data_IF_264918119021
#
_entry.id   IF_264918119021
#
_cell.length_a   1.000
_cell.length_b   1.000
_cell.length_c   1.000
_cell.angle_alpha   90.00
_cell.angle_beta   90.00
_cell.angle_gamma   90.00
#
_symmetry.space_group_name_H-M   'P 1'
#
loop_
_entity.id
_entity.type
_entity.pdbx_description
1 polymer ?
#
# COMPACT_ATOMS: atom_id res chain seq x y z
N UNK A 1 1.15 13.31 0.93
CA UNK A 1 -0.19 12.41 0.68
C UNK A 1 -1.50 12.93 0.40
N UNK A 2 -2.08 13.67 1.54
CA UNK A 2 -3.18 13.89 2.12
C UNK A 2 -4.03 15.04 1.26
N UNK A 3 -3.44 15.38 0.24
CA UNK A 3 -4.52 16.00 -1.58
C UNK A 3 -4.66 15.11 -2.32
N UNK A 4 -3.60 14.26 -2.65
CA UNK A 4 -3.78 13.03 -3.72
C UNK A 4 -5.56 12.53 -3.67
N UNK A 5 -5.66 11.93 -4.57
CA UNK A 5 -6.67 11.06 -4.96
C UNK A 5 -6.74 9.71 -4.60
N UNK A 6 -5.28 9.36 -5.61
CA UNK A 6 -4.65 7.98 -5.60
C UNK A 6 -3.15 8.19 -5.56
N UNK A 7 -2.46 7.07 -5.08
CA UNK A 7 -0.92 6.66 -5.24
C UNK A 7 -1.16 5.75 -6.27
N UNK A 8 -0.36 6.16 -7.53
CA UNK A 8 0.65 5.33 -8.48
C UNK A 8 1.66 4.90 -8.39
N UNK A 9 1.89 3.92 -8.31
CA UNK A 9 2.73 2.50 -8.00
C UNK A 9 3.49 1.56 -8.80
N UNK A 10 3.57 1.67 -10.22
CA UNK A 10 3.35 0.54 -11.16
C UNK A 10 4.73 -0.11 -10.98
N UNK A 11 5.46 -0.43 -10.35
CA UNK A 11 7.23 -0.34 -10.20
C UNK A 11 7.31 -1.69 -11.04
N UNK A 12 8.44 -1.82 -12.05
CA UNK A 12 9.23 -2.87 -12.44
C UNK A 12 10.06 -4.06 -11.49
N UNK A 13 10.48 -3.61 -10.63
CA UNK A 13 11.12 -3.85 -9.25
C UNK A 13 11.01 -3.14 -8.20
N UNK A 14 10.40 -3.71 -6.87
CA UNK A 14 10.49 -3.56 -5.21
C UNK A 14 10.67 -4.14 -4.24
N UNK A 15 11.57 -4.16 -3.58
CA UNK A 15 12.23 -4.96 -2.71
C UNK A 15 10.74 -4.65 -1.61
N UNK A 16 10.12 -3.65 -1.26
CA UNK A 16 9.15 -3.63 -0.33
C UNK A 16 8.13 -2.73 -0.58
N UNK A 17 8.18 -1.32 -1.05
CA UNK A 17 7.69 -0.01 -1.33
C UNK A 17 6.90 0.54 -0.01
N UNK A 18 7.81 1.30 1.50
CA UNK A 18 7.51 2.07 2.26
C UNK A 18 6.38 3.09 1.47
N UNK A 19 6.27 3.57 0.34
CA UNK A 19 4.92 4.81 0.03
C UNK A 19 4.00 4.06 -0.15
N UNK A 20 3.90 2.19 -0.11
CA UNK A 20 2.93 1.51 -0.37
C UNK A 20 2.02 1.94 1.26
N UNK A 21 2.66 1.79 2.22
CA UNK A 21 2.25 1.34 3.63
C UNK A 21 1.77 3.18 4.02
N UNK A 22 2.69 4.39 3.83
CA UNK A 22 2.31 5.29 4.21
C UNK A 22 1.29 5.50 2.95
N UNK A 23 0.80 5.62 2.05
CA UNK A 23 -0.44 5.70 1.71
C UNK A 23 -1.58 4.97 2.16
N UNK A 24 -1.51 3.80 2.57
CA UNK A 24 -2.30 3.09 3.62
C UNK A 24 -2.50 3.77 4.87
N UNK A 25 -1.89 4.71 5.84
CA UNK A 25 -1.90 5.04 6.91
C UNK A 25 -2.33 6.88 6.47
N UNK A 26 -2.17 7.36 5.15
CA UNK A 26 -2.84 8.35 5.01
C UNK A 26 -4.26 8.52 4.62
N UNK A 27 -4.77 7.30 4.60
CA UNK A 27 -6.69 6.72 3.93
C UNK A 27 -6.35 7.26 1.94
N UNK A 28 -4.66 6.62 1.50
CA UNK A 28 -5.46 7.25 -0.57
C UNK A 28 -4.88 6.13 -0.31
N UNK A 29 -6.12 5.47 -1.20
CA UNK A 29 -6.19 4.15 -2.21
C UNK A 29 -5.23 4.30 -3.17
N UNK A 30 -4.63 3.32 -3.55
CA UNK A 30 -3.46 2.39 -4.21
C UNK A 30 -3.59 1.61 -5.32
N UNK A 31 -3.29 2.55 -6.38
CA UNK A 31 -2.65 1.10 -8.02
C UNK A 31 -1.00 1.15 -7.65
N UNK A 32 -0.79 -0.29 -7.87
CA UNK A 32 0.42 -1.00 -7.63
C UNK A 32 0.30 -1.84 -8.47
N UNK A 33 1.73 -2.58 -8.89
CA UNK A 33 1.96 -3.95 -9.40
C UNK A 33 2.20 -4.83 -8.37
N UNK A 34 2.30 -6.10 -8.64
CA UNK A 34 2.35 -7.23 -7.55
C UNK A 34 3.51 -7.80 -7.30
N UNK A 35 4.42 -7.31 -8.16
CA UNK A 35 6.16 -7.78 -7.90
C UNK A 35 6.65 -6.15 -6.55
N UNK A 36 5.65 -5.47 -6.31
CA UNK A 36 6.33 -4.65 -5.56
C UNK A 36 6.10 -5.97 -3.78
N UNK A 37 7.18 -5.99 -3.31
CA UNK A 37 7.53 -6.48 -1.98
C UNK A 37 6.27 -6.31 -1.25
N UNK A 38 5.58 -5.26 -0.56
CA UNK A 38 4.65 -4.80 0.13
C UNK A 38 3.05 -4.91 -0.82
N UNK A 39 3.38 -5.65 -1.46
CA UNK A 39 1.31 -5.18 -2.71
C UNK A 39 0.79 -5.83 -1.73
N UNK A 40 0.96 -6.83 -1.00
CA UNK A 40 -0.17 -7.72 -0.70
C UNK A 40 -0.97 -6.68 0.54
N UNK A 41 -0.08 -6.03 1.33
CA UNK A 41 -0.85 -5.17 1.70
C UNK A 41 -1.91 -4.27 1.34
N UNK A 42 -1.82 -3.93 0.29
CA UNK A 42 -2.78 -3.32 -0.63
C UNK A 42 -4.20 -3.86 -0.71
N UNK A 43 -3.98 -5.44 -1.08
CA UNK A 43 -5.24 -6.33 -0.78
C UNK A 43 -5.93 -6.67 0.10
N UNK A 44 -5.17 -6.79 1.25
CA UNK A 44 -5.06 -6.90 2.84
C UNK A 44 -5.93 -5.95 3.03
N UNK A 45 -5.31 -4.78 2.89
CA UNK A 45 -6.13 -3.59 3.11
C UNK A 45 -7.75 -3.10 2.64
N UNK A 46 -7.64 -4.31 1.60
CA UNK A 46 -8.99 -3.81 0.18
C UNK A 46 -9.10 -2.17 0.50
N UNK A 47 -7.66 -1.21 -0.13
CA UNK A 47 -7.62 0.04 -0.59
C UNK A 47 -7.04 0.19 -1.79
N UNK A 48 -7.35 -0.54 -2.83
CA UNK A 48 -6.39 -0.71 -3.77
C UNK A 48 -6.03 -1.79 -5.16
N UNK A 49 -5.17 -1.47 -6.05
CA UNK A 49 -5.29 -3.09 -6.54
C UNK A 49 -4.11 -3.00 -7.40
N UNK A 50 -3.60 -4.54 -6.99
CA UNK A 50 -2.03 -4.65 -6.92
C UNK A 50 -2.35 -6.10 -8.55
N UNK A 51 -1.81 -4.76 -9.85
CA UNK A 51 -1.82 -5.63 -11.07
C UNK A 51 -0.58 -6.62 -11.25
N UNK A 52 -1.49 -7.74 -11.46
CA UNK A 52 -1.08 -9.22 -11.92
C UNK A 52 0.70 -8.79 -12.70
N UNK A 53 1.19 -10.01 -12.36
CA UNK A 53 2.24 -10.37 -13.66
C UNK A 53 1.87 -11.39 -14.42
N UNK A 54 1.60 -11.54 -16.14
CA UNK A 54 3.00 -10.44 -16.83
C UNK A 54 2.00 -9.10 -17.09
N UNK A 55 2.53 -7.69 -16.30
CA UNK A 55 2.36 -6.39 -16.50
C UNK A 55 1.95 -6.34 -17.77
N UNK A 56 -0.11 -5.76 -17.46
CA UNK A 56 -0.17 -4.92 -19.13
C UNK A 56 -0.79 -3.98 -18.53
N UNK A 57 -0.35 -2.53 -19.49
CA UNK A 57 -0.80 -1.13 -19.29
C UNK A 57 -2.05 -1.11 -19.46
N UNK A 58 -2.80 -1.92 -20.13
CA UNK A 58 -3.94 -1.47 -20.54
C UNK A 58 -5.12 -2.08 -18.95
N UNK A 59 -4.53 -3.36 -18.52
CA UNK A 59 -5.08 -3.32 -16.88
C UNK A 59 -5.09 -2.24 -16.15
N UNK A 60 -3.48 -1.76 -16.25
CA UNK A 60 -3.91 -0.28 -15.62
C UNK A 60 -4.42 0.93 -15.97
N UNK A 61 -4.36 0.93 -17.38
CA UNK A 61 -5.38 2.17 -17.64
C UNK A 61 -6.95 1.91 -17.57
N UNK A 62 -7.53 0.55 -17.00
CA UNK A 62 -8.81 0.34 -17.19
C UNK A 62 -9.14 0.88 -15.37
N UNK A 63 -8.40 0.26 -14.93
CA UNK A 63 -8.22 0.20 -13.03
C UNK A 63 -8.12 1.87 -13.13
N UNK A 64 -7.27 2.26 -13.60
CA UNK A 64 -7.26 3.93 -13.25
C UNK A 64 -8.30 4.71 -13.78
N UNK A 65 -9.29 4.54 -15.16
CA UNK A 65 -10.20 4.81 -15.11
C UNK A 65 -11.75 4.10 -14.27
N UNK A 66 -11.19 3.34 -13.83
CA UNK A 66 -12.82 3.15 -12.53
C UNK A 66 -12.28 3.87 -12.20
N UNK A 67 -11.14 3.65 -11.74
CA UNK A 67 -11.13 4.38 -10.30
C UNK A 67 -11.25 6.08 -10.19
N UNK A 68 -10.77 6.81 -11.10
CA UNK A 68 -11.41 7.92 -11.31
C UNK A 68 -12.81 8.40 -11.44
N UNK A 69 -13.95 7.25 -12.63
CA UNK A 69 -15.10 7.67 -12.54
C UNK A 69 -16.13 6.94 -11.59
N UNK A 70 -15.41 6.42 -10.68
CA UNK A 70 -16.16 6.13 -9.60
C UNK A 70 -15.87 6.27 -8.12
N UNK A 71 -16.81 7.06 -7.72
CA UNK A 71 -16.00 8.08 -6.12
C UNK A 71 -16.35 7.42 -5.26
N UNK A 72 -17.51 6.47 -5.33
CA UNK A 72 -18.25 5.31 -4.05
C UNK A 72 -17.08 4.48 -3.98
N UNK A 73 -16.43 4.20 -5.40
CA UNK A 73 -15.06 2.61 -4.77
C UNK A 73 -13.88 3.31 -4.32
N UNK A 74 -13.72 4.74 -4.49
CA UNK A 74 -12.21 5.52 -4.22
C UNK A 74 -12.92 5.95 -2.81
N UNK A 75 -13.97 6.17 -2.00
CA UNK A 75 -14.31 6.60 -1.07
C UNK A 75 -14.14 5.28 -0.33
N UNK A 76 -14.25 3.93 -0.50
CA UNK A 76 -14.77 2.93 0.41
C UNK A 76 -13.08 2.30 0.37
N UNK A 77 -12.13 2.85 -0.59
CA UNK A 77 -10.86 2.18 -0.67
C UNK A 77 -10.56 3.26 0.58
N UNK A 78 -10.41 4.27 0.59
CA UNK A 78 -9.82 5.29 1.40
C UNK A 78 -10.28 5.09 2.75
N UNK A 79 -11.59 4.57 3.40
CA UNK A 79 -12.05 4.28 4.28
C UNK A 79 -11.14 3.14 5.18
N UNK A 80 -11.46 1.83 4.14
CA UNK A 80 -10.71 0.40 4.57
C UNK A 80 -8.95 0.61 4.73
N UNK A 81 -8.41 1.85 3.74
CA UNK A 81 -7.14 2.15 4.00
C UNK A 81 -6.94 2.62 5.89
N UNK A 82 -7.65 3.96 6.15
CA UNK A 82 -7.73 4.25 7.40
C UNK A 82 -7.80 3.04 7.98
N UNK A 83 -9.22 2.53 8.50
CA UNK A 83 -9.49 1.16 9.32
C UNK A 83 -7.98 0.27 9.08
N UNK A 84 -7.79 0.15 8.53
CA UNK A 84 -6.28 -0.99 8.19
C UNK A 84 -5.28 -0.62 9.05
N UNK A 85 -4.98 0.64 8.32
CA UNK A 85 -4.10 1.74 9.58
C UNK A 85 -3.75 1.59 10.86
N UNK A 86 -5.01 1.98 11.52
CA UNK A 86 -6.17 1.60 12.97
C UNK A 86 -5.54 0.56 13.07
N UNK A 87 -5.58 -0.59 12.70
CA UNK A 87 -5.98 -1.95 13.52
C UNK A 87 -4.54 -2.84 13.18
N UNK A 88 -3.70 -2.07 12.65
CA UNK A 88 -2.58 -2.97 12.12
C UNK A 88 -1.27 -2.81 12.53
N UNK A 89 0.08 -3.12 13.02
CA UNK A 89 1.34 -3.10 13.23
C UNK A 89 1.99 -2.85 11.86
N UNK A 90 2.04 -1.76 11.25
CA UNK A 90 2.85 -0.91 10.88
C UNK A 90 3.72 -0.27 10.78
N UNK A 91 4.51 -0.03 11.90
CA UNK A 91 4.98 0.66 12.95
C UNK A 91 6.15 0.42 13.76
N UNK A 92 6.33 -0.49 14.01
CA UNK A 92 7.31 -1.22 14.75
C UNK A 92 8.86 -1.66 14.85
N UNK A 93 8.94 -1.73 13.18
CA UNK A 93 9.90 -1.82 12.72
C UNK A 93 11.47 -1.66 13.07
N UNK A 94 11.38 -0.01 13.56
CA UNK A 94 12.86 0.72 14.43
C UNK A 94 12.70 -0.32 15.61
N UNK A 95 11.73 -0.50 16.25
CA UNK A 95 11.88 -1.04 17.95
C UNK A 95 12.24 -2.24 17.69
N UNK A 96 11.74 -3.03 17.09
CA UNK A 96 11.88 -5.13 16.91
C UNK A 96 13.47 -5.07 15.98
N UNK A 97 13.82 -4.04 15.24
CA UNK A 97 15.20 -3.94 14.81
C UNK A 97 15.98 -3.72 15.68
N UNK A 98 16.31 -2.57 16.58
CA UNK A 98 16.91 -1.74 17.77
C UNK A 98 16.93 -3.70 18.93
N UNK A 99 16.07 -3.74 19.23
CA UNK A 99 15.58 -5.32 20.51
C UNK A 99 16.79 -6.02 19.83
N UNK A 100 16.90 -6.43 18.33
CA UNK A 100 17.73 -7.49 17.83
C UNK A 100 19.34 -7.35 17.91
N UNK A 101 19.51 -5.67 17.71
CA UNK A 101 20.71 -5.43 18.07
C UNK A 101 21.34 -4.94 19.20
N UNK A 102 20.26 -4.63 20.24
CA UNK A 102 20.83 -4.62 21.80
C UNK A 102 20.48 -5.75 22.51
N UNK A 103 19.55 -7.04 22.07
CA UNK A 103 20.34 -7.73 23.14
C UNK A 103 20.74 -8.60 23.61
N UNK A 104 22.36 -8.11 23.42
CA UNK A 104 23.28 -9.26 23.85
C UNK A 104 23.83 -8.15 25.14
N UNK A 105 22.92 -6.92 25.56
CA UNK A 105 23.77 -5.86 26.82
C UNK A 105 23.10 -6.46 27.81
N UNK A 106 22.58 -7.09 27.97
CA UNK A 106 21.87 -7.48 29.49
C UNK A 106 21.73 -9.34 29.71
N UNK A 107 22.93 -9.84 29.32
CA UNK A 107 23.44 -11.27 29.89
C UNK A 107 24.76 -11.29 30.44
#
# INVERSE_FOLDING_TARGET
MAAADLLLHPAYQEAAGIVLLEAITAGLPVLTTAVCGYAHYIVDANCGEAIAEPFRQETLNEILRKALTQSSLRQAWAENARHYADTQDLYSLPEKAADIITGGLDG
#
